data_IF_385003449655
#
_entry.id   IF_385003449655
#
_cell.length_a   1.000
_cell.length_b   1.000
_cell.length_c   1.000
_cell.angle_alpha   90.00
_cell.angle_beta   90.00
_cell.angle_gamma   90.00
#
_symmetry.space_group_name_H-M   'P 1'
#
loop_
_entity.id
_entity.type
_entity.pdbx_description
1 polymer ?
#
# COMPACT_ATOMS: atom_id res chain seq x y z
N UNK A 1 -9.75 -10.37 -24.40
CA UNK A 1 -9.83 -10.95 -23.74
C UNK A 1 -9.51 -10.02 -22.33
N UNK A 2 -10.99 -9.12 -22.48
CA UNK A 2 -10.66 -8.29 -20.58
C UNK A 2 -11.84 -9.16 -20.24
N UNK A 3 -10.90 -9.18 -18.57
CA UNK A 3 -12.09 -9.30 -17.63
C UNK A 3 -12.53 -8.33 -17.03
N UNK A 4 -13.82 -8.15 -17.72
CA UNK A 4 -15.03 -7.58 -17.17
C UNK A 4 -15.76 -8.45 -16.24
N UNK A 5 -15.46 -8.72 -15.02
CA UNK A 5 -15.86 -9.65 -14.23
C UNK A 5 -15.19 -9.54 -12.52
N UNK A 6 -14.00 -9.34 -12.73
CA UNK A 6 -13.43 -9.34 -11.64
C UNK A 6 -13.81 -8.39 -10.36
N UNK A 7 -15.12 -8.71 -9.20
CA UNK A 7 -14.54 -7.04 -8.74
C UNK A 7 -13.57 -7.41 -7.72
N UNK A 8 -13.73 -6.05 -6.59
CA UNK A 8 -12.76 -6.13 -5.76
C UNK A 8 -12.99 -7.21 -4.59
N UNK A 9 -14.30 -7.56 -4.11
CA UNK A 9 -14.41 -8.46 -3.44
C UNK A 9 -13.85 -9.90 -3.90
N UNK A 10 -14.19 -10.23 -4.71
CA UNK A 10 -13.75 -11.45 -5.55
C UNK A 10 -12.04 -11.24 -5.76
N UNK A 11 -11.25 -10.20 -5.72
CA UNK A 11 -10.00 -10.22 -5.43
C UNK A 11 -9.23 -10.32 -4.16
N UNK A 12 -10.13 -10.41 -3.21
CA UNK A 12 -9.56 -10.03 -1.84
C UNK A 12 -9.91 -11.61 -1.37
N UNK A 13 -10.70 -12.88 -1.75
CA UNK A 13 -10.72 -13.79 -1.40
C UNK A 13 -10.00 -14.59 -1.06
N UNK A 14 -8.98 -14.53 -2.18
CA UNK A 14 -7.38 -15.51 -1.94
C UNK A 14 -6.88 -14.95 -0.24
N UNK A 15 -6.89 -14.04 -0.16
CA UNK A 15 -6.05 -13.79 1.29
C UNK A 15 -6.53 -13.12 2.38
N UNK A 16 -8.28 -13.61 2.57
CA UNK A 16 -9.08 -13.78 3.87
C UNK A 16 -8.75 -14.50 4.58
N UNK A 17 -8.24 -13.84 5.81
CA UNK A 17 -7.93 -15.08 6.81
C UNK A 17 -6.23 -15.34 7.12
N UNK A 18 -5.73 -14.34 5.92
CA UNK A 18 -4.05 -14.00 6.40
C UNK A 18 -3.90 -13.27 7.59
N UNK A 19 -2.69 -13.89 8.63
CA UNK A 19 -2.02 -12.55 9.39
C UNK A 19 -2.51 -11.16 8.72
N UNK A 20 -3.45 -10.78 9.23
CA UNK A 20 -3.98 -9.04 9.39
C UNK A 20 -2.61 -8.07 10.14
N UNK A 21 -2.05 -7.45 9.24
CA UNK A 21 -0.83 -6.23 9.73
C UNK A 21 -0.93 -5.39 10.53
N UNK A 22 -0.29 -5.14 11.35
CA UNK A 22 -1.10 -4.12 12.50
C UNK A 22 -0.18 -2.88 12.09
N UNK A 23 0.35 -2.66 11.02
CA UNK A 23 0.71 -1.63 10.24
C UNK A 23 0.65 -1.75 8.83
N UNK A 24 0.76 -0.40 8.51
CA UNK A 24 0.80 -0.81 6.67
C UNK A 24 1.03 1.06 6.01
N UNK A 25 2.61 0.46 6.02
CA UNK A 25 2.98 2.42 5.39
C UNK A 25 2.65 2.15 3.68
N UNK A 26 1.60 3.26 3.37
CA UNK A 26 1.46 3.72 1.63
C UNK A 26 2.35 4.73 1.70
N UNK A 27 3.46 4.28 0.56
CA UNK A 27 4.00 5.46 0.10
C UNK A 27 3.21 6.03 -0.97
N UNK A 28 2.25 7.23 -1.33
CA UNK A 28 2.08 7.87 -2.04
C UNK A 28 2.98 8.35 -2.67
N UNK A 29 3.38 8.19 -4.35
CA UNK A 29 4.31 9.24 -5.03
C UNK A 29 3.25 9.98 -5.90
N UNK A 30 3.44 11.07 -6.44
CA UNK A 30 2.63 11.83 -7.46
C UNK A 30 3.08 11.08 -8.36
N UNK A 31 2.20 10.81 -9.62
CA UNK A 31 2.74 10.73 -11.13
C UNK A 31 3.78 11.17 -11.90
N UNK A 32 3.87 12.40 -11.93
CA UNK A 32 4.97 12.92 -12.17
C UNK A 32 6.11 12.88 -11.84
N UNK A 33 6.41 12.44 -10.23
CA UNK A 33 7.67 12.10 -9.45
C UNK A 33 7.82 10.82 -9.86
N UNK A 34 6.65 9.99 -10.47
CA UNK A 34 7.32 8.18 -10.81
C UNK A 34 8.10 8.28 -12.28
N UNK A 35 7.87 9.23 -13.24
CA UNK A 35 8.66 9.36 -14.62
C UNK A 35 9.86 9.98 -14.33
N UNK A 36 10.15 10.41 -13.43
CA UNK A 36 11.56 10.73 -13.25
C UNK A 36 12.48 9.80 -12.90
N UNK A 37 12.12 8.56 -12.30
CA UNK A 37 12.89 7.32 -12.09
C UNK A 37 13.14 6.23 -13.54
N UNK A 38 14.66 6.67 -13.46
CA UNK A 38 15.61 6.35 -14.13
C UNK A 38 14.67 4.77 -15.21
N UNK A 39 13.66 4.21 -15.28
CA UNK A 39 13.14 3.25 -15.79
C UNK A 39 11.92 3.07 -15.68
N UNK A 40 11.31 3.89 -15.85
CA UNK A 40 9.70 3.85 -15.93
C UNK A 40 8.53 3.79 -17.26
N UNK A 41 8.62 2.49 -17.27
CA UNK A 41 7.46 2.42 -18.84
C UNK A 41 8.52 1.20 -18.97
N UNK A 42 9.10 0.00 -18.35
CA UNK A 42 9.64 -0.92 -18.90
C UNK A 42 9.25 -2.21 -18.36
N UNK A 43 8.53 -1.88 -17.07
CA UNK A 43 7.19 -2.83 -16.77
C UNK A 43 6.10 -3.10 -17.02
N UNK A 44 5.31 -4.08 -17.08
CA UNK A 44 4.05 -4.04 -17.71
C UNK A 44 3.24 -3.31 -16.91
N UNK A 45 3.25 -2.20 -15.80
CA UNK A 45 2.41 -1.64 -15.23
C UNK A 45 2.85 -0.54 -15.16
N UNK A 46 3.87 -0.28 -15.45
CA UNK A 46 4.01 0.79 -16.00
C UNK A 46 4.03 1.77 -16.62
N UNK A 47 2.14 2.85 -16.12
CA UNK A 47 1.62 3.59 -17.31
C UNK A 47 1.08 4.49 -16.30
N UNK A 48 1.15 5.65 -16.62
CA UNK A 48 0.57 6.89 -15.91
C UNK A 48 -1.34 6.58 -15.67
N UNK A 49 -1.76 5.80 -16.37
CA UNK A 49 -3.18 5.79 -16.76
C UNK A 49 -3.38 4.57 -15.59
N UNK A 50 -2.56 3.45 -15.77
CA UNK A 50 -2.86 1.94 -14.81
C UNK A 50 -2.47 2.34 -13.81
N UNK A 51 -1.65 3.12 -13.18
CA UNK A 51 -0.95 3.65 -12.12
C UNK A 51 -1.89 4.74 -11.19
N UNK A 52 -3.10 5.56 -11.80
CA UNK A 52 -4.12 5.96 -11.60
C UNK A 52 -4.84 5.00 -11.06
N UNK A 53 -5.63 4.33 -11.81
CA UNK A 53 -6.68 3.39 -11.12
C UNK A 53 -6.20 2.36 -10.15
N UNK A 54 -5.22 1.97 -10.22
CA UNK A 54 -4.35 1.25 -9.22
C UNK A 54 -4.44 1.65 -7.35
N UNK A 55 -3.89 3.01 -7.42
CA UNK A 55 -3.85 4.39 -6.48
C UNK A 55 -5.29 4.33 -5.93
N UNK A 56 -6.43 4.12 -7.12
CA UNK A 56 -7.94 4.85 -6.41
C UNK A 56 -8.04 3.08 -5.74
N UNK A 57 -7.69 2.13 -6.26
CA UNK A 57 -7.43 0.80 -5.47
C UNK A 57 -7.35 1.04 -4.16
N UNK A 58 -5.85 1.20 -4.43
CA UNK A 58 -5.75 0.83 -2.88
C UNK A 58 -6.16 2.45 -1.43
N UNK A 59 -6.74 2.86 -2.29
CA UNK A 59 -7.46 3.68 -1.23
C UNK A 59 -8.79 3.26 -0.87
N UNK A 60 -9.71 2.71 -1.56
CA UNK A 60 -10.63 1.73 -1.66
C UNK A 60 -10.08 0.35 -0.51
N UNK A 61 -9.14 0.07 -0.44
CA UNK A 61 -8.41 -1.28 0.50
C UNK A 61 -7.81 -0.53 1.53
N UNK A 62 -7.61 0.58 1.75
CA UNK A 62 -6.92 1.12 2.57
C UNK A 62 -8.01 1.08 4.51
N UNK A 63 -7.87 0.56 5.22
CA UNK A 63 -7.97 0.41 6.87
C UNK A 63 -7.27 1.66 7.75
N UNK A 64 -7.89 1.15 9.20
CA UNK A 64 -7.01 1.86 10.21
C UNK A 64 -5.98 1.95 10.11
N UNK A 65 -4.98 0.72 9.59
CA UNK A 65 -3.75 0.18 10.04
C UNK A 65 -2.99 1.23 9.14
N UNK A 66 -3.43 1.94 8.19
CA UNK A 66 -2.61 2.08 7.20
C UNK A 66 -2.05 3.66 7.50
N UNK A 67 -0.98 4.00 7.01
CA UNK A 67 -0.32 5.31 7.40
C UNK A 67 0.37 6.10 6.02
N UNK A 68 -0.11 6.58 5.44
CA UNK A 68 0.00 7.38 3.94
C UNK A 68 0.86 8.38 3.93
N UNK A 69 1.90 7.87 3.48
CA UNK A 69 3.35 9.19 3.61
C UNK A 69 3.55 9.62 2.31
N UNK A 70 3.91 10.76 1.92
CA UNK A 70 4.42 11.57 0.57
C UNK A 70 6.16 10.84 0.35
N UNK A 71 5.58 9.54 -0.52
CA UNK A 71 6.54 8.70 -1.05
C UNK A 71 7.97 9.66 -1.77
N UNK A 72 7.44 11.05 -2.20
CA UNK A 72 8.04 12.21 -3.41
C UNK A 72 9.40 12.57 -2.19
N UNK A 73 9.46 12.55 -0.97
CA UNK A 73 10.44 13.06 -0.04
C UNK A 73 11.78 12.13 -0.19
N UNK A 74 13.14 12.91 0.11
CA UNK A 74 13.94 12.14 0.27
C UNK A 74 14.02 11.13 1.08
N UNK A 75 15.06 10.10 0.75
CA UNK A 75 14.94 8.91 1.53
C UNK A 75 15.47 9.01 3.58
N UNK A 76 16.04 9.73 3.70
CA UNK A 76 16.26 9.86 4.90
C UNK A 76 14.95 10.64 5.54
N UNK A 77 14.22 11.52 5.10
CA UNK A 77 12.65 12.20 5.47
C UNK A 77 12.09 11.41 5.92
N UNK A 78 11.79 10.70 4.76
CA UNK A 78 11.00 9.56 4.57
C UNK A 78 11.57 8.26 5.63
N UNK A 79 12.69 8.39 6.13
CA UNK A 79 13.07 7.21 6.99
C UNK A 79 12.48 7.97 8.63
N UNK A 80 12.85 9.06 8.91
CA UNK A 80 12.66 9.68 9.95
C UNK A 80 11.11 9.73 10.58
N UNK A 81 10.70 9.68 9.62
CA UNK A 81 8.96 9.42 9.87
C UNK A 81 8.65 8.59 10.01
N UNK A 82 8.75 7.05 9.29
CA UNK A 82 8.43 5.63 9.49
C UNK A 82 9.00 5.48 10.24
N UNK A 83 10.69 5.46 10.53
CA UNK A 83 11.16 4.84 12.06
C UNK A 83 10.09 4.55 13.22
N UNK A 84 10.18 5.60 13.94
CA UNK A 84 9.47 5.84 15.07
C UNK A 84 8.05 5.51 15.54
N UNK A 85 7.48 5.74 14.02
CA UNK A 85 6.33 4.81 13.82
C UNK A 85 5.92 3.33 14.10
N UNK A 86 7.01 2.95 13.38
CA UNK A 86 7.36 1.12 13.20
C UNK A 86 7.98 0.78 15.07
N UNK A 87 8.74 1.64 15.77
CA UNK A 87 8.82 1.29 16.66
C UNK A 87 8.11 1.65 17.60
N UNK A 88 6.97 2.50 18.02
CA UNK A 88 5.91 2.72 18.84
C UNK A 88 4.99 1.74 18.31
N UNK A 89 5.19 1.37 17.07
CA UNK A 89 3.62 0.04 16.78
C UNK A 89 4.37 -1.46 17.61
N UNK A 90 5.96 -1.70 17.38
CA UNK A 90 5.76 -2.77 18.32
C UNK A 90 5.74 -2.87 19.54
N UNK A 91 6.47 -1.93 20.61
CA UNK A 91 6.17 -1.60 21.57
C UNK A 91 5.09 -1.46 22.28
N UNK A 92 4.06 -0.88 21.06
CA UNK A 92 2.53 -1.38 21.63
C UNK A 92 2.15 -2.35 22.57
N UNK A 93 0.54 -2.19 22.42
CA UNK A 93 -0.52 -3.36 22.81
C UNK A 93 -0.45 -3.81 21.47
N UNK A 94 0.00 -4.91 20.63
CA UNK A 94 0.13 -5.73 19.82
C UNK A 94 -1.37 -6.86 20.15
N UNK A 95 -2.09 -7.08 19.05
CA UNK A 95 -2.78 -8.28 19.17
C UNK A 95 -2.53 -9.39 19.11
N UNK A 96 -3.08 -10.23 20.63
CA UNK A 96 -2.43 -11.67 21.10
C UNK A 96 -3.93 -12.37 21.66
N UNK A 97 -3.98 -13.51 20.43
CA UNK A 97 -3.86 -13.61 18.97
C UNK A 97 -4.10 -12.95 17.79
N UNK A 98 -3.08 -13.03 16.78
CA UNK A 98 -3.11 -11.70 15.89
C UNK A 98 -4.19 -11.94 14.87
N UNK A 99 -4.88 -10.46 14.90
CA UNK A 99 -5.92 -10.74 13.84
C UNK A 99 -6.23 -11.35 12.40
N UNK A 100 -7.31 -11.41 11.82
CA UNK A 100 -7.13 -11.92 10.51
C UNK A 100 -7.33 -10.86 9.39
N UNK A 101 -6.99 -11.06 8.20
CA UNK A 101 -7.45 -10.21 7.05
C UNK A 101 -8.24 -10.30 6.57
N UNK A 102 -9.25 -9.30 6.75
CA UNK A 102 -10.49 -9.23 5.87
C UNK A 102 -11.78 -10.43 6.73
N UNK A 103 -11.80 -10.48 7.79
CA UNK A 103 -12.37 -11.49 8.50
C UNK A 103 -13.88 -11.02 9.60
#
# INVERSE_FOLDING_TARGET
>A
MGTSGIDLCWCKQPEVGLPKPDLVFFLDIRAGDAENRANFGEERYESALFQSKVKDIFYQLKDSSWKVLDGSQGIEDIHHLVLPIAEDTIDGDLPNPMDKLWS
#
